data_IF_454532934880
#
_entry.id   IF_454532934880
#
_cell.length_a   1.000
_cell.length_b   1.000
_cell.length_c   1.000
_cell.angle_alpha   90.00
_cell.angle_beta   90.00
_cell.angle_gamma   90.00
#
_symmetry.space_group_name_H-M   'P 1'
#
loop_
_entity.id
_entity.type
_entity.pdbx_description
1 polymer ?
#
# COMPACT_ATOMS: atom_id res chain seq x y z
N UNK A 1 -66.95 59.97 -55.60
CA UNK A 1 -65.34 60.57 -55.48
C UNK A 1 -65.01 61.48 -54.14
N UNK A 2 -64.16 60.76 -53.56
CA UNK A 2 -63.20 60.89 -52.31
C UNK A 2 -63.42 60.70 -51.15
N UNK A 3 -63.28 58.97 -50.47
CA UNK A 3 -61.47 59.39 -49.56
C UNK A 3 -62.16 59.53 -47.69
N UNK A 4 -61.93 58.15 -47.09
CA UNK A 4 -62.00 58.59 -45.98
C UNK A 4 -61.02 57.08 -45.45
N UNK A 5 -59.84 57.18 -45.13
CA UNK A 5 -58.77 56.36 -45.00
C UNK A 5 -59.34 55.67 -43.19
N UNK A 6 -59.59 54.79 -42.84
CA UNK A 6 -59.42 54.20 -41.69
C UNK A 6 -57.99 53.49 -41.19
N UNK A 7 -56.97 54.06 -40.48
CA UNK A 7 -55.56 53.09 -40.48
C UNK A 7 -56.27 52.12 -39.28
N UNK A 8 -55.95 50.87 -39.25
CA UNK A 8 -55.75 49.84 -38.02
C UNK A 8 -54.36 49.82 -37.89
N UNK A 9 -53.75 49.74 -36.91
CA UNK A 9 -52.65 49.24 -36.40
C UNK A 9 -52.32 47.69 -35.82
N UNK A 10 -52.31 46.72 -36.60
CA UNK A 10 -51.97 46.08 -35.91
C UNK A 10 -50.32 45.66 -35.32
N UNK A 11 -50.40 45.80 -33.35
CA UNK A 11 -49.27 45.69 -32.72
C UNK A 11 -48.85 44.24 -32.92
N UNK A 12 -47.47 44.40 -33.28
CA UNK A 12 -47.17 42.78 -33.20
C UNK A 12 -46.20 42.53 -32.18
N UNK A 13 -46.65 41.90 -31.17
CA UNK A 13 -45.89 41.42 -29.70
C UNK A 13 -44.51 40.68 -29.91
N UNK A 14 -43.49 41.57 -30.00
CA UNK A 14 -41.99 41.18 -30.33
C UNK A 14 -42.04 40.17 -29.19
N UNK A 15 -41.85 38.79 -28.74
CA UNK A 15 -41.09 38.12 -27.69
C UNK A 15 -39.89 38.37 -27.76
N UNK A 16 -39.25 38.94 -26.06
CA UNK A 16 -37.75 38.94 -26.05
C UNK A 16 -37.47 37.73 -25.93
N UNK A 17 -36.54 37.10 -26.32
CA UNK A 17 -35.88 35.61 -26.76
C UNK A 17 -34.86 36.39 -24.88
N UNK A 18 -34.65 35.47 -24.14
CA UNK A 18 -33.26 35.96 -23.52
C UNK A 18 -32.15 35.67 -23.88
N UNK A 19 -30.99 36.04 -24.01
CA UNK A 19 -29.94 36.90 -24.03
C UNK A 19 -29.40 35.41 -23.33
N UNK A 20 -28.81 34.40 -24.17
CA UNK A 20 -27.33 33.32 -23.48
C UNK A 20 -26.67 34.47 -23.11
N UNK A 21 -26.14 34.17 -21.68
CA UNK A 21 -24.93 34.59 -21.52
C UNK A 21 -23.79 34.34 -22.09
N UNK A 22 -22.87 35.60 -22.24
CA UNK A 22 -21.79 35.41 -23.08
C UNK A 22 -20.96 34.30 -22.38
N UNK A 23 -21.01 33.87 -23.28
CA UNK A 23 -19.42 32.34 -23.08
C UNK A 23 -18.10 33.07 -22.91
N UNK A 24 -17.48 34.17 -22.76
CA UNK A 24 -16.74 34.88 -22.72
C UNK A 24 -16.39 35.41 -21.44
N UNK A 25 -15.60 34.36 -20.82
CA UNK A 25 -14.71 34.67 -19.75
C UNK A 25 -13.85 33.56 -19.70
N UNK A 26 -12.95 32.71 -20.73
CA UNK A 26 -11.59 32.35 -20.44
C UNK A 26 -10.91 33.02 -19.50
N UNK A 27 -10.29 32.60 -18.47
CA UNK A 27 -9.77 32.83 -17.96
C UNK A 27 -8.51 33.51 -18.12
N UNK A 28 -7.69 34.57 -17.87
CA UNK A 28 -6.87 35.35 -18.62
C UNK A 28 -5.27 33.96 -18.37
N UNK A 29 -4.64 33.76 -19.24
CA UNK A 29 -3.50 32.98 -19.17
C UNK A 29 -3.12 33.43 -18.04
N UNK A 30 -3.02 32.82 -17.28
CA UNK A 30 -1.84 32.98 -15.87
C UNK A 30 -0.56 33.09 -16.33
N UNK A 31 -0.50 34.31 -15.87
CA UNK A 31 1.08 34.80 -15.80
C UNK A 31 1.84 33.80 -15.25
N UNK A 32 2.79 33.20 -16.36
CA UNK A 32 3.87 32.48 -15.92
C UNK A 32 5.16 32.89 -15.52
N UNK A 33 4.83 33.24 -14.45
CA UNK A 33 6.31 34.09 -13.75
C UNK A 33 7.12 32.65 -13.73
N UNK A 34 8.25 32.21 -14.27
CA UNK A 34 9.49 31.34 -14.78
C UNK A 34 8.70 30.05 -13.90
N UNK A 35 7.63 29.38 -14.29
CA UNK A 35 7.11 28.32 -13.85
C UNK A 35 8.51 27.00 -13.49
N UNK A 36 9.15 27.02 -12.26
CA UNK A 36 9.58 25.72 -11.75
C UNK A 36 9.36 24.09 -13.51
N UNK A 37 9.84 23.38 -13.74
CA UNK A 37 9.65 22.06 -14.29
C UNK A 37 9.05 21.64 -13.78
N UNK A 38 7.81 21.16 -13.98
CA UNK A 38 6.63 20.23 -13.20
C UNK A 38 7.85 19.07 -12.10
N UNK A 39 8.77 18.53 -12.37
CA UNK A 39 9.33 17.44 -11.76
C UNK A 39 10.49 17.93 -10.69
N UNK A 40 10.49 19.73 -10.79
CA UNK A 40 11.28 20.15 -10.03
C UNK A 40 11.60 19.98 -8.34
N UNK A 41 12.69 19.01 -8.25
CA UNK A 41 12.45 18.28 -6.63
C UNK A 41 12.55 16.98 -6.60
N UNK A 42 12.12 16.23 -7.61
CA UNK A 42 11.43 15.26 -7.90
C UNK A 42 12.79 14.46 -7.17
N UNK A 43 12.57 13.17 -6.53
CA UNK A 43 13.53 11.95 -5.93
C UNK A 43 13.26 10.95 -7.12
N UNK A 44 14.39 10.61 -7.59
CA UNK A 44 13.92 9.27 -8.63
C UNK A 44 14.85 8.11 -8.52
N UNK A 45 15.86 8.88 -7.37
CA UNK A 45 16.28 7.25 -7.05
C UNK A 45 15.97 7.02 -5.17
N UNK A 46 16.08 5.70 -5.15
CA UNK A 46 15.67 4.84 -3.41
C UNK A 46 16.59 5.32 -2.78
N UNK A 47 16.13 5.67 -1.49
CA UNK A 47 17.04 6.66 -0.29
C UNK A 47 17.24 5.30 0.31
N UNK A 48 18.24 4.80 0.38
CA UNK A 48 19.26 3.51 1.33
C UNK A 48 19.98 4.34 2.35
N UNK A 49 19.70 4.62 3.44
CA UNK A 49 20.47 4.91 4.74
C UNK A 49 21.71 4.67 5.01
N UNK A 50 22.86 5.90 5.26
CA UNK A 50 24.21 4.98 5.89
C UNK A 50 24.10 4.04 6.73
N UNK A 51 23.00 3.42 7.33
CA UNK A 51 23.23 2.26 8.89
C UNK A 51 23.25 0.99 7.68
N UNK A 52 23.19 0.87 6.53
CA UNK A 52 23.42 -0.10 5.29
C UNK A 52 25.08 -0.51 4.85
N UNK A 53 25.65 -1.44 5.32
CA UNK A 53 26.82 -1.11 4.68
C UNK A 53 26.87 -1.91 2.95
N UNK A 54 27.87 -2.03 2.64
CA UNK A 54 28.00 -2.12 1.25
C UNK A 54 27.42 -3.04 0.22
N UNK A 55 27.26 -4.29 1.41
CA UNK A 55 26.76 -5.27 0.63
C UNK A 55 24.95 -5.29 0.87
N UNK A 56 24.99 -4.79 1.83
CA UNK A 56 22.95 -4.82 2.29
C UNK A 56 22.71 -3.78 1.53
N UNK A 57 23.14 -2.49 1.42
CA UNK A 57 22.94 -1.57 0.09
C UNK A 57 22.70 -2.61 -1.43
N UNK A 58 23.55 -3.28 -1.68
CA UNK A 58 23.55 -3.77 -2.81
C UNK A 58 22.15 -4.62 -3.34
N UNK A 59 22.15 -6.00 -1.86
CA UNK A 59 21.02 -6.57 -2.05
C UNK A 59 19.79 -5.79 -1.79
N UNK A 60 19.47 -4.52 -1.28
CA UNK A 60 18.60 -3.81 -1.19
C UNK A 60 18.04 -3.16 -2.17
N UNK A 61 19.48 -2.53 -2.84
CA UNK A 61 18.95 -2.01 -4.59
C UNK A 61 18.80 -2.67 -5.35
N UNK A 62 18.98 -4.06 -5.42
CA UNK A 62 18.70 -5.12 -5.98
C UNK A 62 17.19 -5.56 -5.97
N UNK A 63 16.89 -5.65 -4.82
CA UNK A 63 15.25 -6.01 -4.27
C UNK A 63 14.57 -5.06 -4.71
N UNK A 64 14.64 -3.96 -4.47
CA UNK A 64 13.85 -2.73 -5.10
C UNK A 64 13.64 -2.36 -6.88
N UNK A 65 14.86 -2.81 -7.61
CA UNK A 65 14.79 -3.07 -9.05
C UNK A 65 13.87 -4.09 -9.65
N UNK A 66 13.80 -5.31 -8.51
CA UNK A 66 13.27 -6.50 -8.70
C UNK A 66 11.26 -6.12 -7.84
N UNK A 67 11.40 -5.00 -6.94
CA UNK A 67 9.97 -4.33 -6.94
C UNK A 67 9.27 -3.54 -7.72
N UNK A 68 10.12 -3.18 -8.49
CA UNK A 68 9.88 -2.22 -9.90
C UNK A 68 9.49 -2.93 -10.95
N UNK A 69 10.15 -4.01 -11.26
CA UNK A 69 9.88 -5.48 -12.03
C UNK A 69 8.81 -5.88 -11.89
N UNK A 70 8.24 -5.87 -10.56
CA UNK A 70 7.21 -7.11 -10.58
C UNK A 70 6.16 -6.30 -10.56
N UNK A 71 6.02 -4.90 -10.02
CA UNK A 71 4.78 -3.95 -9.94
C UNK A 71 4.86 -3.32 -11.43
N UNK A 72 5.79 -3.12 -12.12
CA UNK A 72 5.57 -2.96 -14.05
C UNK A 72 4.93 -3.82 -14.88
N UNK A 73 5.33 -4.83 -14.24
CA UNK A 73 4.90 -6.73 -14.68
C UNK A 73 2.90 -6.33 -14.89
N UNK A 74 2.30 -6.67 -13.37
CA UNK A 74 1.51 -6.58 -12.51
C UNK A 74 0.47 -5.29 -13.40
N UNK A 75 0.88 -4.03 -13.61
CA UNK A 75 0.55 -3.15 -13.90
C UNK A 75 0.27 -3.58 -15.39
N UNK A 76 1.05 -3.90 -16.25
CA UNK A 76 1.70 -4.27 -17.66
C UNK A 76 0.14 -5.86 -18.09
N UNK A 77 0.10 -6.51 -16.67
CA UNK A 77 -1.14 -7.25 -16.92
C UNK A 77 -2.30 -7.10 -16.80
N UNK A 78 -2.73 -6.19 -16.06
CA UNK A 78 -4.02 -5.44 -15.64
C UNK A 78 -4.16 -4.85 -16.89
N UNK A 79 -3.28 -3.71 -17.63
CA UNK A 79 -4.10 -2.90 -18.55
C UNK A 79 -3.95 -3.62 -19.63
N UNK A 80 -3.41 -4.97 -19.85
CA UNK A 80 -3.53 -5.97 -21.22
C UNK A 80 -4.96 -6.68 -20.68
N UNK A 81 -5.54 -7.26 -19.54
CA UNK A 81 -6.65 -8.23 -19.84
C UNK A 81 -7.16 -7.24 -19.13
N UNK A 82 -6.83 -6.84 -17.59
CA UNK A 82 -8.15 -6.57 -16.59
C UNK A 82 -8.74 -7.39 -16.06
N UNK A 83 -10.06 -7.34 -16.22
CA UNK A 83 -11.06 -8.50 -15.28
C UNK A 83 -11.48 -9.35 -16.32
N UNK A 84 -10.61 -9.56 -17.89
CA UNK A 84 -10.93 -10.58 -18.16
C UNK A 84 -9.86 -11.53 -18.26
N UNK A 85 -8.60 -11.40 -17.32
CA UNK A 85 -8.01 -12.65 -16.58
C UNK A 85 -8.22 -13.34 -15.61
N UNK A 86 -8.31 -14.63 -15.64
CA UNK A 86 -8.56 -15.23 -14.14
C UNK A 86 -7.57 -15.12 -13.13
N UNK A 87 -6.23 -14.70 -13.51
CA UNK A 87 -5.25 -14.36 -12.83
C UNK A 87 -6.05 -12.79 -11.98
N UNK A 88 -6.22 -11.89 -12.92
CA UNK A 88 -7.09 -10.64 -12.22
C UNK A 88 -8.06 -10.87 -11.26
N UNK A 89 -8.88 -11.67 -11.48
CA UNK A 89 -10.37 -12.07 -11.07
C UNK A 89 -10.08 -12.80 -9.81
N UNK A 90 -8.74 -13.69 -9.53
CA UNK A 90 -8.48 -14.20 -8.48
C UNK A 90 -8.30 -13.38 -7.25
N UNK A 91 -7.42 -12.56 -7.19
CA UNK A 91 -6.95 -11.55 -6.04
C UNK A 91 -8.04 -10.07 -6.19
N UNK A 92 -8.98 -9.89 -6.92
CA UNK A 92 -9.41 -8.75 -6.96
C UNK A 92 -11.08 -8.38 -7.65
N UNK A 93 -11.08 -10.27 -7.82
CA UNK A 93 -12.96 -10.23 -8.37
C UNK A 93 -13.40 -9.65 -9.45
N UNK A 94 -14.67 -9.01 -9.66
CA UNK A 94 -14.94 -8.37 -10.62
C UNK A 94 -14.71 -6.74 -10.64
N UNK A 95 -14.04 -6.66 -9.29
CA UNK A 95 -13.55 -4.83 -9.04
C UNK A 95 -12.83 -3.87 -10.28
N UNK A 96 -12.86 -2.64 -10.60
CA UNK A 96 -12.64 -2.46 -12.04
C UNK A 96 -11.10 -2.10 -11.58
N UNK A 97 -9.99 -2.21 -12.60
CA UNK A 97 -8.59 -2.49 -12.66
C UNK A 97 -8.04 -1.28 -11.99
N UNK A 98 -8.47 -0.43 -12.10
CA UNK A 98 -7.64 1.38 -12.00
C UNK A 98 -7.04 1.49 -11.28
N UNK A 99 -7.35 0.51 -9.67
CA UNK A 99 -7.28 0.69 -8.54
C UNK A 99 -6.16 0.07 -8.27
N UNK A 100 -5.88 -1.04 -8.31
CA UNK A 100 -4.70 -2.01 -8.75
C UNK A 100 -3.89 -1.51 -9.53
N UNK A 101 -4.22 -1.13 -10.72
CA UNK A 101 -3.17 -0.61 -11.21
C UNK A 101 -2.36 0.51 -10.98
N UNK A 102 -3.40 1.61 -10.85
CA UNK A 102 -2.79 2.62 -9.51
C UNK A 102 -1.72 2.60 -8.33
N UNK A 103 -1.91 1.64 -7.43
CA UNK A 103 -1.16 0.88 -6.52
C UNK A 103 0.18 0.43 -6.91
N UNK A 104 0.08 -0.29 -8.08
CA UNK A 104 1.29 -0.39 -8.68
C UNK A 104 2.61 0.58 -9.46
N UNK A 105 1.53 1.13 -10.16
CA UNK A 105 2.12 2.84 -11.13
C UNK A 105 2.79 3.72 -9.78
N UNK A 106 2.21 4.29 -8.64
CA UNK A 106 2.90 4.67 -7.49
C UNK A 106 4.11 3.92 -7.54
N UNK A 107 4.59 2.85 -7.26
CA UNK A 107 5.86 2.16 -6.82
C UNK A 107 6.68 2.38 -7.99
N UNK A 108 5.98 2.47 -9.74
CA UNK A 108 7.28 2.39 -10.47
C UNK A 108 7.41 3.55 -10.60
N UNK A 109 7.00 4.85 -10.51
CA UNK A 109 6.62 6.22 -11.24
C UNK A 109 6.86 7.62 -10.23
N UNK A 110 6.35 7.11 -8.87
CA UNK A 110 6.24 7.15 -7.57
C UNK A 110 7.54 8.60 -7.59
N UNK A 111 7.33 9.54 -6.65
CA UNK A 111 8.57 10.27 -5.87
C UNK A 111 9.14 9.40 -4.91
N UNK A 112 10.32 8.85 -4.99
CA UNK A 112 11.00 8.22 -4.39
C UNK A 112 11.75 8.99 -2.83
N UNK A 113 11.21 10.19 -2.49
CA UNK A 113 11.50 11.41 -1.82
C UNK A 113 10.85 10.99 -0.23
N UNK A 114 9.39 9.54 -0.27
CA UNK A 114 8.84 9.42 0.70
C UNK A 114 9.53 8.26 0.81
N UNK A 115 10.49 7.64 0.93
CA UNK A 115 10.80 6.29 1.41
C UNK A 115 12.34 6.24 1.55
N UNK A 116 12.37 6.23 2.79
CA UNK A 116 13.61 5.65 3.45
C UNK A 116 13.98 4.52 3.96
N UNK A 117 14.77 3.79 3.62
CA UNK A 117 15.21 2.05 3.54
C UNK A 117 16.74 1.90 4.62
N UNK A 118 16.74 1.47 5.73
CA UNK A 118 17.13 1.52 6.69
C UNK A 118 17.62 0.14 7.33
N UNK A 119 19.13 -0.18 7.76
CA UNK A 119 19.36 -1.19 8.01
C UNK A 119 20.17 -1.26 9.29
N UNK A 120 20.05 -0.29 10.14
CA UNK A 120 19.88 -0.08 11.60
C UNK A 120 18.37 -0.53 12.17
N UNK A 121 18.73 -1.01 13.59
CA UNK A 121 17.21 -1.06 14.32
C UNK A 121 17.08 -0.05 15.51
N UNK A 122 16.38 1.06 15.16
CA UNK A 122 16.71 2.28 15.84
C UNK A 122 15.66 1.86 16.98
N UNK A 123 14.12 0.87 16.66
CA UNK A 123 12.93 0.53 17.50
C UNK A 123 13.75 -0.48 18.18
N UNK A 124 14.22 -1.58 17.97
CA UNK A 124 15.03 -2.38 18.70
C UNK A 124 14.22 -3.79 18.49
N UNK A 125 12.85 -3.30 17.11
CA UNK A 125 12.40 -4.83 16.89
C UNK A 125 12.93 -6.07 16.41
N UNK A 126 13.93 -5.58 15.08
CA UNK A 126 14.17 -6.32 14.76
C UNK A 126 15.77 -7.62 15.92
N UNK A 127 16.02 -6.94 16.98
CA UNK A 127 16.62 -7.44 18.24
C UNK A 127 15.54 -8.18 18.80
N UNK A 128 14.29 -7.99 18.77
CA UNK A 128 13.10 -8.62 19.74
C UNK A 128 12.85 -9.61 18.88
N UNK A 129 12.88 -9.55 17.48
CA UNK A 129 12.33 -10.32 16.96
C UNK A 129 13.10 -10.96 15.87
N UNK A 130 14.41 -11.91 16.11
CA UNK A 130 15.53 -11.79 14.98
C UNK A 130 15.23 -13.08 14.16
N UNK A 131 14.09 -14.17 14.72
CA UNK A 131 14.25 -15.50 13.79
C UNK A 131 12.68 -15.03 12.69
N UNK A 132 11.93 -13.73 13.30
CA UNK A 132 10.57 -13.56 12.57
C UNK A 132 10.19 -12.39 12.00
N UNK A 133 11.13 -11.82 12.69
CA UNK A 133 10.72 -9.76 11.59
C UNK A 133 11.97 -10.05 10.79
N UNK A 134 11.70 -9.78 9.46
CA UNK A 134 12.48 -9.46 8.19
C UNK A 134 12.50 -7.93 8.21
N UNK A 135 11.49 -7.53 8.80
CA UNK A 135 11.67 -5.73 8.62
C UNK A 135 10.40 -5.25 9.29
N UNK A 136 10.65 -4.30 9.20
CA UNK A 136 9.05 -3.36 9.89
C UNK A 136 9.00 -1.75 9.29
N UNK A 137 7.89 -1.36 9.02
CA UNK A 137 7.50 0.03 9.32
C UNK A 137 7.67 0.71 10.26
N UNK A 138 8.29 1.82 10.38
CA UNK A 138 8.73 2.63 11.82
C UNK A 138 7.46 3.39 12.41
N UNK A 139 6.17 3.36 11.24
CA UNK A 139 5.28 3.90 12.22
C UNK A 139 5.05 5.47 12.45
N UNK A 140 4.53 6.27 13.70
CA UNK A 140 5.10 7.42 13.81
C UNK A 140 6.42 7.52 13.97
N UNK A 141 7.23 7.02 14.63
CA UNK A 141 8.75 7.08 15.03
C UNK A 141 9.82 7.36 13.29
N UNK A 142 8.94 7.04 12.46
CA UNK A 142 9.50 7.60 11.51
C UNK A 142 8.66 7.05 10.07
N UNK A 143 8.01 7.93 9.70
CA UNK A 143 6.75 7.88 8.99
C UNK A 143 6.93 7.70 7.50
N UNK A 144 8.29 8.23 7.06
CA UNK A 144 8.98 7.38 5.65
C UNK A 144 10.01 7.06 5.63
N UNK A 145 9.87 6.05 6.69
CA UNK A 145 11.28 5.08 6.90
C UNK A 145 10.71 3.63 7.83
N UNK A 146 11.79 2.32 6.89
CA UNK A 146 11.66 1.22 6.84
C UNK A 146 12.56 0.47 7.17
N UNK A 147 12.62 -0.45 8.43
CA UNK A 147 13.48 -1.18 8.62
C UNK A 147 13.85 -2.74 7.79
N UNK A 148 15.40 -2.49 7.40
CA UNK A 148 15.71 -4.36 7.15
C UNK A 148 16.25 -4.90 8.00
N UNK A 149 15.50 -5.57 8.83
CA UNK A 149 16.38 -6.73 9.45
C UNK A 149 17.68 -7.92 9.32
N UNK A 150 18.04 -8.14 9.74
CA UNK A 150 18.99 -9.10 8.63
C UNK A 150 18.59 -10.21 8.72
N UNK A 151 18.06 -10.74 9.13
CA UNK A 151 16.66 -11.93 8.58
C UNK A 151 16.17 -11.68 6.99
N UNK A 152 16.59 -10.72 6.26
CA UNK A 152 15.80 -10.13 5.08
C UNK A 152 17.31 -10.77 4.37
N UNK A 153 18.38 -10.44 4.55
CA UNK A 153 19.41 -10.82 3.86
C UNK A 153 20.10 -12.72 3.89
N UNK A 154 19.35 -13.32 4.78
CA UNK A 154 19.89 -14.70 4.50
C UNK A 154 18.21 -15.38 4.35
N UNK A 155 17.24 -14.66 4.31
CA UNK A 155 16.03 -15.89 4.08
C UNK A 155 15.37 -14.98 2.53
N UNK A 156 15.20 -13.55 2.22
CA UNK A 156 14.71 -13.39 0.83
C UNK A 156 15.23 -13.74 -0.17
N UNK A 157 14.93 -14.05 -1.22
CA UNK A 157 15.03 -14.92 -2.56
C UNK A 157 15.10 -13.76 -3.35
N UNK A 158 16.06 -13.80 -4.83
CA UNK A 158 15.66 -13.12 -5.94
C UNK A 158 14.84 -13.45 -6.70
N UNK A 159 13.67 -12.58 -7.73
CA UNK A 159 12.59 -12.89 -8.15
C UNK A 159 13.02 -13.96 -9.26
N UNK A 160 14.04 -13.52 -9.82
CA UNK A 160 14.46 -15.11 -10.99
C UNK A 160 14.60 -16.50 -10.25
N UNK A 161 14.15 -16.88 -9.33
CA UNK A 161 14.23 -18.05 -8.21
C UNK A 161 12.50 -18.21 -8.11
N UNK A 162 11.65 -17.25 -9.06
CA UNK A 162 10.18 -17.80 -8.92
C UNK A 162 9.90 -19.16 -8.91
N UNK A 163 8.88 -19.96 -8.54
CA UNK A 163 8.64 -21.29 -8.83
C UNK A 163 10.19 -22.19 -9.04
N UNK A 164 11.26 -22.00 -8.06
CA UNK A 164 11.93 -22.81 -8.18
C UNK A 164 11.50 -23.11 -6.86
N UNK A 165 12.77 -24.31 -6.27
CA UNK A 165 12.69 -25.14 -4.57
C UNK A 165 11.75 -24.83 -4.53
N UNK A 166 10.75 -25.51 -4.78
CA UNK A 166 9.38 -26.21 -4.42
C UNK A 166 8.73 -24.57 -3.69
N UNK A 167 8.84 -23.43 -4.55
CA UNK A 167 8.12 -22.58 -4.28
C UNK A 167 6.80 -22.81 -5.24
N UNK A 168 5.43 -22.50 -4.24
CA UNK A 168 4.43 -22.28 -5.22
C UNK A 168 3.32 -20.81 -4.83
N UNK A 169 2.78 -20.02 -5.23
CA UNK A 169 1.96 -18.82 -5.11
C UNK A 169 1.01 -19.57 -3.55
N UNK A 170 0.24 -20.27 -3.73
CA UNK A 170 -0.64 -20.64 -2.92
C UNK A 170 -0.11 -20.97 -1.21
N UNK A 171 0.78 -21.77 -1.14
CA UNK A 171 1.41 -22.14 0.04
C UNK A 171 3.01 -21.18 0.38
N UNK A 172 3.49 -21.17 -0.49
CA UNK A 172 4.95 -20.19 -0.13
C UNK A 172 4.51 -19.16 0.06
N UNK A 173 5.70 -18.05 1.12
CA UNK A 173 5.54 -17.20 1.39
C UNK A 173 5.22 -15.78 0.15
N UNK A 174 4.36 -15.17 0.43
CA UNK A 174 4.35 -13.62 -0.34
C UNK A 174 5.33 -12.83 0.02
N UNK A 175 6.18 -12.73 0.78
CA UNK A 175 7.50 -12.44 1.24
C UNK A 175 8.81 -12.76 0.81
N UNK A 176 8.80 -13.97 0.55
CA UNK A 176 9.95 -14.46 0.27
C UNK A 176 10.88 -14.13 -0.81
N UNK A 177 10.03 -13.34 -1.51
CA UNK A 177 10.90 -12.57 -2.97
C UNK A 177 11.32 -11.18 -2.28
N UNK A 178 12.80 -10.63 -2.63
CA UNK A 178 12.94 -9.67 -2.48
C UNK A 178 11.29 -8.56 -3.07
N UNK A 179 11.19 -8.48 -4.65
CA UNK A 179 10.57 -7.64 -5.18
C UNK A 179 9.09 -7.56 -4.34
N UNK A 180 8.69 -9.01 -3.96
CA UNK A 180 7.45 -8.39 -3.11
C UNK A 180 7.34 -8.45 -2.07
N UNK A 181 8.67 -8.70 -0.75
CA UNK A 181 8.52 -7.74 0.21
C UNK A 181 8.48 -6.32 0.39
N UNK A 182 9.44 -5.66 -0.21
CA UNK A 182 9.51 -4.45 -0.79
C UNK A 182 8.51 -3.29 -1.38
N UNK A 183 7.37 -4.35 -1.95
CA UNK A 183 5.88 -4.36 -2.54
C UNK A 183 5.62 -3.41 -1.36
N UNK A 184 5.34 -4.67 -0.62
CA UNK A 184 4.80 -4.86 0.67
C UNK A 184 4.96 -3.73 1.75
N UNK A 185 6.27 -3.23 2.26
CA UNK A 185 6.94 -2.58 2.52
C UNK A 185 6.59 -0.85 2.36
N UNK A 186 6.60 -0.78 0.89
CA UNK A 186 6.86 0.64 0.06
C UNK A 186 5.01 0.93 0.46
N UNK A 187 3.87 0.17 0.18
CA UNK A 187 2.48 0.60 0.84
C UNK A 187 2.24 0.80 2.28
N UNK A 188 3.15 0.35 3.38
CA UNK A 188 3.40 0.65 4.31
C UNK A 188 3.73 2.49 4.52
N UNK A 189 4.18 2.89 3.83
CA UNK A 189 4.47 4.23 3.66
C UNK A 189 3.47 4.68 3.08
N UNK A 190 3.14 6.27 3.75
CA UNK A 190 1.87 7.06 3.55
C UNK A 190 2.04 7.36 2.08
N UNK A 191 3.10 7.60 0.93
CA UNK A 191 3.59 8.34 -0.27
C UNK A 191 3.04 7.12 -0.86
N UNK A 192 3.10 6.08 -0.60
CA UNK A 192 2.93 4.52 -1.77
C UNK A 192 1.57 4.31 -1.13
N UNK A 193 1.08 3.59 0.57
CA UNK A 193 -0.37 3.44 0.54
C UNK A 193 -1.30 4.30 1.11
N UNK A 194 -1.05 5.93 0.32
CA UNK A 194 -2.21 6.70 0.49
C UNK A 194 -2.61 6.92 1.25
N UNK A 195 -1.59 7.19 2.69
CA UNK A 195 -1.67 7.49 3.93
C UNK A 195 -2.75 6.01 4.55
N UNK A 196 -1.85 4.96 4.61
CA UNK A 196 -3.16 3.63 5.01
C UNK A 196 -4.21 3.30 4.15
N UNK A 197 -4.60 3.79 2.82
CA UNK A 197 -5.61 3.51 1.90
C UNK A 197 -5.18 2.43 1.46
N UNK A 198 -4.16 1.66 1.04
CA UNK A 198 -3.38 0.60 0.84
C UNK A 198 -3.08 -0.43 2.19
N UNK A 199 -3.55 -1.02 2.83
CA UNK A 199 -3.47 -1.73 3.82
C UNK A 199 -3.80 -3.39 3.62
N UNK A 200 -3.36 -3.90 5.12
CA UNK A 200 -3.75 -5.34 5.33
C UNK A 200 -5.49 -5.04 6.13
N UNK A 201 -6.11 -5.83 4.63
CA UNK A 201 -7.92 -6.48 5.02
C UNK A 201 -8.06 -7.95 5.14
N UNK A 202 -7.65 -8.42 4.13
CA UNK A 202 -7.53 -9.90 4.40
C UNK A 202 -6.22 -10.26 4.60
N UNK A 203 -5.77 -11.63 4.89
CA UNK A 203 -4.53 -12.66 5.34
C UNK A 203 -4.30 -13.57 4.97
N UNK A 204 -3.09 -14.02 3.97
CA UNK A 204 -2.61 -15.30 3.74
C UNK A 204 -3.57 -15.44 2.16
N UNK A 205 -3.11 -16.36 1.52
CA UNK A 205 -3.78 -16.47 0.07
C UNK A 205 -5.10 -16.90 0.33
N UNK A 206 -5.56 -18.08 1.44
CA UNK A 206 -6.98 -18.19 1.19
C UNK A 206 -7.87 -16.68 1.60
N UNK A 207 -7.41 -16.34 2.62
CA UNK A 207 -8.13 -14.96 2.80
C UNK A 207 -8.20 -14.15 1.60
N UNK A 208 -7.39 -13.60 0.87
CA UNK A 208 -7.32 -12.78 0.24
C UNK A 208 -8.70 -13.67 -1.21
N UNK A 209 -8.08 -14.80 -1.98
CA UNK A 209 -9.20 -15.17 -2.52
C UNK A 209 -10.60 -15.21 -2.31
N UNK A 210 -10.95 -15.47 -1.01
CA UNK A 210 -12.40 -15.54 -0.48
C UNK A 210 -12.43 -13.87 -0.62
N UNK A 211 -11.98 -13.09 0.29
CA UNK A 211 -12.32 -11.67 0.31
C UNK A 211 -12.98 -11.02 -1.15
N UNK A 212 -12.03 -11.33 -2.15
CA UNK A 212 -12.16 -11.40 -3.92
C UNK A 212 -13.15 -11.78 -4.35
N UNK A 213 -13.46 -12.86 -3.84
CA UNK A 213 -14.91 -14.13 -4.31
C UNK A 213 -15.96 -13.49 -3.67
N UNK A 214 -16.56 -13.12 -2.55
CA UNK A 214 -17.01 -12.07 -1.61
C UNK A 214 -17.19 -10.87 -2.25
N UNK A 215 -16.59 -10.56 -3.26
CA UNK A 215 -16.62 -8.65 -3.95
C UNK A 215 -16.50 -7.89 -2.80
N UNK A 216 -15.20 -8.07 -1.86
CA UNK A 216 -14.76 -7.52 -0.81
C UNK A 216 -14.54 -5.93 -1.35
N UNK A 217 -14.83 -4.73 -0.66
CA UNK A 217 -14.47 -3.36 -1.52
C UNK A 217 -13.04 -3.12 -1.14
N UNK A 218 -12.46 -4.16 -0.46
CA UNK A 218 -11.01 -3.67 -0.29
C UNK A 218 -9.60 -4.52 -1.17
N UNK A 219 -10.21 -5.38 -1.80
CA UNK A 219 -9.54 -6.49 -2.61
C UNK A 219 -8.47 -5.51 -3.91
N UNK A 220 -9.04 -4.35 -4.36
CA UNK A 220 -8.23 -3.92 -5.16
C UNK A 220 -6.86 -3.14 -4.28
N UNK A 221 -6.80 -2.54 -3.13
CA UNK A 221 -5.97 -2.23 -2.77
C UNK A 221 -5.60 -2.38 -1.19
N UNK A 222 -5.92 -3.95 -1.20
CA UNK A 222 -5.33 -4.79 0.09
C UNK A 222 -3.35 -5.28 -0.39
N UNK A 223 -2.74 -4.96 0.44
CA UNK A 223 -1.42 -4.79 0.41
C UNK A 223 -1.19 -6.15 0.10
N UNK A 224 -1.54 -7.20 0.79
CA UNK A 224 -1.39 -9.29 0.02
C UNK A 224 -2.01 -9.37 -1.10
N UNK A 225 -3.24 -8.92 -1.29
CA UNK A 225 -3.14 -9.41 -2.47
C UNK A 225 -2.81 -8.85 -3.66
N UNK A 226 -2.15 -7.29 -3.38
CA UNK A 226 -1.13 -7.17 -4.54
C UNK A 226 0.00 -7.71 -4.70
N UNK A 227 0.43 -7.99 -3.81
CA UNK A 227 1.61 -9.12 -3.19
C UNK A 227 1.07 -10.53 -4.36
N UNK A 228 0.33 -11.30 -3.89
CA UNK A 228 0.06 -12.56 -4.48
C UNK A 228 -0.28 -12.22 -5.80
N UNK A 229 -1.22 -11.24 -6.59
CA UNK A 229 -1.77 -10.85 -8.00
C UNK A 229 -0.62 -10.60 -8.13
N UNK A 230 0.83 -9.97 -7.91
CA UNK A 230 1.92 -9.32 -8.72
C UNK A 230 3.04 -10.72 -8.98
N UNK A 231 2.86 -11.53 -7.63
CA UNK A 231 3.86 -12.85 -7.76
C UNK A 231 3.37 -13.78 -9.04
N UNK A 232 2.05 -14.19 -8.79
CA UNK A 232 1.37 -14.84 -9.57
C UNK A 232 1.06 -14.58 -11.22
N UNK A 233 0.88 -13.19 -11.66
CA UNK A 233 0.78 -12.67 -12.71
C UNK A 233 2.52 -12.79 -13.40
N UNK A 234 3.67 -11.89 -12.26
CA UNK A 234 4.84 -12.86 -13.17
C UNK A 234 5.28 -14.05 -13.56
N UNK A 235 4.48 -15.07 -12.80
CA UNK A 235 4.93 -15.83 -12.51
C UNK A 235 4.33 -17.05 -14.01
N UNK A 236 2.86 -16.84 -14.32
CA UNK A 236 2.47 -16.79 -15.25
C UNK A 236 2.81 -16.40 -16.74
N UNK A 237 2.71 -15.41 -16.88
CA UNK A 237 3.59 -15.09 -18.23
C UNK A 237 5.03 -14.94 -18.37
N UNK A 238 5.65 -14.87 -17.22
CA UNK A 238 7.05 -14.29 -17.68
C UNK A 238 7.91 -15.55 -17.33
N UNK A 239 8.00 -16.61 -16.25
CA UNK A 239 8.78 -17.53 -15.39
C UNK A 239 8.12 -18.43 -16.20
N UNK A 240 7.17 -19.10 -16.40
CA UNK A 240 6.66 -20.16 -16.76
C UNK A 240 5.12 -20.13 -17.69
N UNK A 241 5.36 -19.69 -19.03
CA UNK A 241 4.16 -18.85 -20.01
C UNK A 241 3.04 -19.92 -20.07
N UNK A 242 1.83 -19.44 -19.80
CA UNK A 242 0.46 -19.81 -19.61
C UNK A 242 0.05 -21.29 -18.37
N UNK A 243 1.24 -21.43 -17.35
CA UNK A 243 1.15 -22.55 -16.24
C UNK A 243 1.72 -21.70 -15.29
N UNK A 244 2.60 -20.75 -14.98
CA UNK A 244 2.77 -20.16 -13.55
C UNK A 244 3.57 -21.13 -12.59
N UNK A 245 3.72 -21.28 -11.23
CA UNK A 245 3.04 -22.35 -9.98
C UNK A 245 2.45 -21.51 -9.32
N UNK A 246 0.98 -21.58 -9.53
CA UNK A 246 -0.19 -21.10 -8.22
C UNK A 246 -0.50 -22.37 -7.33
N UNK A 247 0.23 -23.78 -7.23
CA UNK A 247 0.36 -24.64 -6.28
C UNK A 247 -1.21 -25.47 -7.04
N UNK A 248 -0.98 -26.30 -5.76
CA UNK A 248 -2.01 -27.36 -5.90
C UNK A 248 -3.89 -27.12 -5.89
N UNK A 249 -4.27 -27.77 -6.60
CA UNK A 249 -6.23 -27.68 -6.68
C UNK A 249 -6.68 -28.04 -5.20
N UNK A 250 -5.80 -28.90 -4.45
CA UNK A 250 -6.74 -29.52 -3.46
C UNK A 250 -7.51 -28.33 -2.50
N UNK A 251 -8.34 -29.16 -1.60
CA UNK A 251 -9.21 -27.35 -0.56
C UNK A 251 -7.87 -27.62 0.21
N UNK A 252 -8.41 -26.00 0.97
CA UNK A 252 -7.64 -25.48 1.47
C UNK A 252 -7.59 -26.04 3.26
N UNK A 253 -6.73 -26.33 3.81
CA UNK A 253 -6.79 -27.21 5.30
C UNK A 253 -6.37 -25.48 6.30
N UNK A 254 -6.83 -26.16 7.31
CA UNK A 254 -7.11 -24.78 8.11
C UNK A 254 -5.83 -24.73 8.67
N UNK A 255 -4.07 -25.15 8.49
CA UNK A 255 -3.05 -24.79 8.56
C UNK A 255 -2.63 -24.47 7.46
N UNK A 256 -3.34 -24.38 6.22
CA UNK A 256 -2.92 -23.58 4.75
C UNK A 256 -3.73 -21.81 5.04
N UNK A 257 -4.81 -21.72 5.80
CA UNK A 257 -5.99 -20.68 6.28
C UNK A 257 -4.53 -19.69 6.91
N UNK A 258 -3.94 -20.17 7.87
CA UNK A 258 -3.43 -19.18 9.23
C UNK A 258 -1.65 -19.17 8.46
N UNK A 259 -1.12 -20.04 7.53
CA UNK A 259 0.21 -19.99 7.24
C UNK A 259 0.80 -19.21 5.95
N UNK A 260 1.19 -18.19 6.17
CA UNK A 260 1.58 -17.67 5.11
C UNK A 260 2.58 -16.08 5.71
N UNK A 261 2.81 -16.97 6.96
CA UNK A 261 4.23 -15.73 8.22
C UNK A 261 5.44 -16.14 8.43
N UNK A 262 5.69 -17.28 8.00
CA UNK A 262 6.88 -18.32 8.43
C UNK A 262 7.69 -19.28 7.46
N UNK A 263 9.02 -19.12 7.35
CA UNK A 263 9.83 -19.90 6.97
C UNK A 263 9.54 -21.25 6.66
N UNK A 264 10.12 -21.26 5.39
CA UNK A 264 9.97 -22.53 4.48
C UNK A 264 11.47 -23.57 4.82
N UNK A 265 10.75 -24.32 5.81
CA UNK A 265 11.60 -25.62 6.31
C UNK A 265 10.89 -26.78 4.89
N UNK A 266 11.68 -27.37 4.28
CA UNK A 266 11.43 -28.97 3.64
C UNK A 266 10.88 -29.56 4.55
N UNK A 267 9.68 -30.34 4.18
CA UNK A 267 8.50 -31.37 4.48
C UNK A 267 9.66 -32.64 5.05
N UNK A 268 9.58 -32.83 6.41
CA UNK A 268 9.62 -34.53 6.62
C UNK A 268 8.11 -34.72 7.55
N UNK A 269 7.76 -35.73 7.09
CA UNK A 269 6.26 -36.17 7.72
C UNK A 269 7.07 -37.22 9.66
N UNK A 270 6.85 -36.41 10.47
CA UNK A 270 6.02 -37.50 11.53
C UNK A 270 4.48 -36.81 12.33
N UNK A 271 3.96 -38.23 12.03
CA UNK A 271 2.49 -38.40 13.20
C UNK A 271 3.15 -38.12 14.38
N UNK A 272 2.52 -37.66 15.23
CA UNK A 272 2.11 -37.92 16.27
C UNK A 272 0.95 -37.30 16.80
N UNK A 273 0.09 -37.84 16.98
CA UNK A 273 -1.20 -37.43 17.80
C UNK A 273 -1.54 -37.24 19.12
N UNK A 274 -1.63 -35.84 19.69
CA UNK A 274 -2.19 -35.48 21.04
C UNK A 274 -3.31 -34.45 20.65
N UNK A 275 -4.50 -34.80 21.73
CA UNK A 275 -5.69 -33.97 21.38
C UNK A 275 -5.45 -32.80 22.40
N UNK A 276 -6.17 -31.60 21.58
CA UNK A 276 -6.36 -30.35 22.73
C UNK A 276 -7.97 -29.77 22.43
N UNK A 277 -7.55 -29.74 23.92
CA UNK A 277 -9.21 -29.07 24.67
C UNK A 277 -9.72 -28.00 24.17
N UNK A 278 -11.10 -27.49 24.19
CA UNK A 278 -11.08 -26.19 23.42
C UNK A 278 -10.98 -24.94 24.43
N UNK A 279 -10.59 -23.97 24.03
CA UNK A 279 -10.47 -22.26 24.46
C UNK A 279 -11.77 -21.90 24.12
N UNK A 280 -12.32 -21.28 25.36
CA UNK A 280 -13.39 -20.64 25.57
C UNK A 280 -13.22 -18.77 24.34
N UNK A 281 -14.28 -18.73 23.84
CA UNK A 281 -14.62 -17.87 22.88
C UNK A 281 -14.81 -16.60 24.50
N UNK A 282 -14.23 -15.60 24.59
CA UNK A 282 -14.57 -13.96 24.90
C UNK A 282 -14.94 -12.73 24.00
N UNK A 283 -16.84 -12.39 23.99
CA UNK A 283 -16.75 -10.89 23.45
C UNK A 283 -15.65 -10.03 23.89
N UNK A 284 -15.24 -9.50 22.67
CA UNK A 284 -14.39 -8.05 22.78
C UNK A 284 -15.77 -6.99 22.95
N UNK A 285 -15.82 -5.97 23.77
CA UNK A 285 -16.64 -5.03 24.17
C UNK A 285 -16.26 -3.63 22.94
N UNK A 286 -17.62 -3.33 22.56
CA UNK A 286 -17.92 -2.07 21.31
C UNK A 286 -16.91 -0.81 21.63
N UNK A 287 -15.49 -0.67 20.75
CA UNK A 287 -14.86 0.76 20.97
C UNK A 287 -13.50 0.52 21.17
N UNK A 288 -13.10 -0.61 20.39
CA UNK A 288 -11.34 -1.25 20.79
C UNK A 288 -11.51 -1.34 19.03
N UNK A 289 -10.57 -0.84 18.57
CA UNK A 289 -9.62 -1.15 17.23
C UNK A 289 -8.36 -1.87 17.69
N UNK A 290 -9.04 -3.54 17.18
CA UNK A 290 -8.19 -4.69 18.00
C UNK A 290 -7.38 -5.65 16.87
N UNK A 291 -6.43 -5.92 16.95
CA UNK A 291 -5.92 -7.12 15.36
C UNK A 291 -5.00 -8.38 16.12
N UNK A 292 -5.32 -9.04 15.44
CA UNK A 292 -4.37 -10.60 16.08
C UNK A 292 -2.94 -10.41 15.56
N UNK A 293 -2.22 -11.01 16.14
CA UNK A 293 -0.98 -11.09 15.73
C UNK A 293 -0.73 -12.87 15.29
N UNK A 294 0.59 -12.93 14.61
CA UNK A 294 0.28 -14.58 14.38
C UNK A 294 0.05 -15.50 15.31
N UNK A 295 0.92 -15.59 16.25
CA UNK A 295 1.18 -16.25 18.04
C UNK A 295 -0.13 -16.07 19.34
N UNK A 296 -1.51 -15.43 17.86
CA UNK A 296 -2.56 -15.63 18.74
C UNK A 296 -2.84 -14.77 20.04
N UNK A 297 -1.55 -13.51 19.50
CA UNK A 297 -1.79 -12.33 20.82
C UNK A 297 -2.84 -11.67 20.05
N UNK A 298 -3.62 -10.97 21.19
CA UNK A 298 -4.47 -9.51 20.44
C UNK A 298 -4.04 -8.62 21.35
N UNK A 299 -3.59 -7.29 20.35
CA UNK A 299 -3.90 -6.17 20.41
C UNK A 299 -5.05 -4.75 20.43
N UNK A 300 -5.49 -4.58 21.52
CA UNK A 300 -6.87 -3.90 21.10
C UNK A 300 -6.37 -2.36 21.69
N UNK A 301 -6.80 -0.65 20.81
CA UNK A 301 -6.48 0.48 21.33
C UNK A 301 -7.53 1.55 21.41
N UNK A 302 -7.66 1.87 22.56
CA UNK A 302 -8.93 2.48 22.69
C UNK A 302 -9.32 3.71 21.90
N UNK A 303 -10.22 3.47 20.83
CA UNK A 303 -10.35 4.84 19.96
C UNK A 303 -11.23 5.74 20.78
N UNK A 304 -10.30 6.48 21.96
CA UNK A 304 -10.69 7.76 22.25
C UNK A 304 -9.85 8.17 23.18
N UNK A 305 -9.37 9.41 22.43
CA UNK A 305 -8.84 10.60 22.97
C UNK A 305 -8.25 11.63 21.61
N UNK A 306 -9.21 12.73 21.30
CA UNK A 306 -8.52 13.54 20.74
C UNK A 306 -7.06 14.19 21.02
N UNK A 307 -6.40 13.95 19.37
CA UNK A 307 -5.43 14.62 19.57
C UNK A 307 -5.19 15.94 20.01
N UNK A 308 -3.92 16.35 21.04
CA UNK A 308 -3.64 17.85 21.21
C UNK A 308 -3.07 18.36 20.16
N UNK A 309 -2.91 19.44 19.87
CA UNK A 309 -3.20 20.22 18.57
C UNK A 309 -1.28 20.43 19.11
N UNK A 310 -0.38 20.69 17.94
CA UNK A 310 1.19 20.70 17.62
C UNK A 310 1.32 21.84 17.68
N UNK A 311 2.01 22.48 18.96
CA UNK A 311 2.78 23.54 19.24
C UNK A 311 4.08 23.42 18.31
N UNK A 312 4.53 24.77 17.67
CA UNK A 312 5.53 24.65 16.39
C UNK A 312 6.74 25.68 17.17
N UNK A 313 7.36 24.56 17.21
CA UNK A 313 9.23 25.54 17.91
C UNK A 313 9.27 26.48 16.92
N UNK A 314 9.58 27.75 17.27
CA UNK A 314 10.81 28.57 16.72
C UNK A 314 11.81 28.99 16.95
N UNK A 315 13.13 28.94 16.54
CA UNK A 315 13.81 28.90 17.69
C UNK A 315 14.40 30.57 17.93
N UNK A 316 14.63 31.02 18.94
CA UNK A 316 15.04 32.03 19.33
C UNK A 316 16.21 31.91 20.36
N UNK A 317 17.92 32.94 20.10
CA UNK A 317 19.13 33.30 20.48
C UNK A 317 18.92 33.70 22.22
N UNK A 318 19.45 33.23 23.00
CA UNK A 318 20.07 33.93 23.94
C UNK A 318 19.35 33.43 25.69
N UNK A 319 20.28 32.14 25.87
CA UNK A 319 21.26 32.49 27.32
C UNK A 319 19.94 32.12 28.61
N UNK A 320 18.60 31.86 28.56
CA UNK A 320 17.88 32.09 29.27
C UNK A 320 16.72 30.60 29.67
N UNK A 321 16.48 29.72 30.42
CA UNK A 321 15.82 29.03 30.49
C UNK A 321 14.38 28.69 30.99
N UNK A 322 13.69 29.23 29.95
CA UNK A 322 12.16 29.30 30.00
C UNK A 322 11.83 27.84 29.64
N UNK A 323 10.29 27.88 30.94
CA UNK A 323 9.44 26.46 30.21
C UNK A 323 8.02 27.11 30.55
N UNK A 324 6.97 25.71 29.63
CA UNK A 324 5.50 26.66 30.37
C UNK A 324 4.70 26.06 30.40
N UNK A 325 4.04 26.21 31.67
CA UNK A 325 2.95 25.25 32.60
C UNK A 325 1.76 25.36 32.13
N UNK A 326 1.03 24.40 32.39
CA UNK A 326 0.15 23.47 31.43
C UNK A 326 -1.16 24.10 31.91
N UNK A 327 -0.91 25.69 32.66
CA UNK A 327 -2.13 26.70 32.79
C UNK A 327 -1.77 27.73 31.84
N UNK A 328 -0.64 27.81 30.69
CA UNK A 328 -0.08 28.97 29.89
C UNK A 328 0.85 29.79 30.89
N UNK A 329 1.50 29.84 31.75
CA UNK A 329 2.15 30.66 32.86
C UNK A 329 3.45 30.02 32.23
N UNK A 330 4.17 31.18 31.74
CA UNK A 330 5.33 31.40 31.35
C UNK A 330 6.41 31.43 32.21
N UNK A 331 7.56 31.00 33.07
CA UNK A 331 8.32 30.96 33.54
C UNK A 331 9.92 30.67 33.11
N UNK A 332 10.78 31.83 33.20
CA UNK A 332 11.85 31.60 33.18
C UNK A 332 12.81 32.29 33.60
N UNK A 333 14.55 31.55 34.33
CA UNK A 333 15.63 31.43 35.01
C UNK A 333 16.65 31.79 34.20
#
# INVERSE_FOLDING_TARGET
MLTSLLLTAIGASAAALPSLPSLETRQAPFEVLQAAPWDAGAVTEWQIHPSCNSSERLQLQQGLDEAVTLATHAKAHINRWGNSSEVYRKYFGNSPPFEAAGAYDIIINGDRAGALFRCDDPDGNCAAFPDEWAGHYRGPNGTHETVICPLSYTSRQHLSQICSQGYDVRTGSRTLYWGSDLIHRLYHMPAYGGNGYIDHYAEGWAGIVTAAKEGSPNSTHDSDGLQFFALEAYAYDVIYPGVGCPGSNAPVTEEEMEGSGGHGAAAAAMTTSMAAAPAAVTDAPAGQDCHTHSDGSIHCSDATTPEPAATSEAPAAGGENCHTHANGELHCT
#
